data_IF_559344698776
#
_entry.id   IF_559344698776
#
_cell.length_a   1.000
_cell.length_b   1.000
_cell.length_c   1.000
_cell.angle_alpha   90.00
_cell.angle_beta   90.00
_cell.angle_gamma   90.00
#
_symmetry.space_group_name_H-M   'P 1'
#
loop_
_entity.id
_entity.type
_entity.pdbx_description
1 polymer ?
#
# COMPACT_ATOMS: atom_id res chain seq x y z
N UNK A 1 1.97 8.36 -6.41
CA UNK A 1 1.58 9.99 -7.03
C UNK A 1 0.64 10.94 -6.34
N UNK A 2 -0.66 10.76 -6.09
CA UNK A 2 -1.53 11.66 -5.88
C UNK A 2 -1.01 12.54 -4.87
N UNK A 3 -0.40 11.56 -3.66
CA UNK A 3 -0.36 12.20 -1.85
C UNK A 3 1.18 12.44 -2.51
N UNK A 4 1.97 12.40 -3.46
CA UNK A 4 2.93 12.61 -2.90
C UNK A 4 3.01 14.26 -3.89
N UNK A 5 2.26 14.54 -4.79
CA UNK A 5 1.57 15.53 -5.51
C UNK A 5 0.83 16.85 -4.52
N UNK A 6 0.60 16.31 -3.98
CA UNK A 6 -0.02 17.14 -2.33
C UNK A 6 1.03 17.35 -1.00
N UNK A 7 1.94 17.32 -1.53
CA UNK A 7 3.23 17.65 -1.02
C UNK A 7 3.40 16.56 0.19
N UNK A 8 2.84 14.88 0.09
CA UNK A 8 3.03 14.31 1.07
C UNK A 8 4.32 13.31 0.68
N UNK A 9 5.85 13.01 1.55
CA UNK A 9 6.63 11.72 1.01
C UNK A 9 6.09 10.72 1.67
N UNK A 10 6.18 9.96 0.30
CA UNK A 10 5.70 8.26 -0.11
C UNK A 10 6.51 7.84 -0.49
N UNK A 11 6.67 6.48 0.45
CA UNK A 11 7.89 5.50 0.58
C UNK A 11 6.61 4.59 -0.12
N UNK A 12 7.02 3.55 -1.15
CA UNK A 12 6.88 2.82 -1.26
C UNK A 12 7.55 1.36 -1.32
N UNK A 13 6.54 0.51 -0.81
CA UNK A 13 7.68 -0.72 -0.39
C UNK A 13 7.19 -2.02 -1.28
N UNK A 14 7.38 -2.31 -2.49
CA UNK A 14 7.19 -3.78 -3.73
C UNK A 14 7.81 -4.70 -2.98
N UNK A 15 7.34 -5.86 -2.66
CA UNK A 15 8.35 -7.55 -3.11
C UNK A 15 8.17 -8.14 -4.28
N UNK A 16 7.24 -7.47 -5.18
CA UNK A 16 7.34 -8.22 -6.61
C UNK A 16 8.88 -7.87 -7.30
N UNK A 17 9.60 -8.57 -7.57
CA UNK A 17 11.34 -8.14 -8.36
C UNK A 17 10.88 -7.12 -10.33
N UNK A 18 9.31 -7.47 -10.61
CA UNK A 18 9.19 -7.30 -11.80
C UNK A 18 8.12 -5.87 -11.79
N UNK A 19 7.60 -5.86 -10.54
CA UNK A 19 6.75 -4.44 -10.11
C UNK A 19 7.60 -3.76 -9.91
N UNK A 20 8.44 -3.84 -8.83
CA UNK A 20 9.83 -3.12 -8.62
C UNK A 20 10.39 -2.30 -9.60
N UNK A 21 10.63 -3.03 -10.71
CA UNK A 21 11.56 -2.47 -11.79
C UNK A 21 10.75 -1.72 -12.24
N UNK A 22 9.88 -1.82 -12.45
CA UNK A 22 8.68 -1.47 -13.59
C UNK A 22 8.27 0.47 -13.13
N UNK A 23 8.15 0.11 -11.38
CA UNK A 23 7.84 1.31 -10.48
C UNK A 23 9.41 1.78 -10.70
N UNK A 24 10.83 1.24 -10.24
CA UNK A 24 11.77 2.13 -10.67
C UNK A 24 11.96 2.79 -11.73
N UNK A 25 11.57 2.23 -13.27
CA UNK A 25 11.95 3.01 -14.07
C UNK A 25 10.92 4.08 -14.25
N UNK A 26 9.54 3.51 -13.74
CA UNK A 26 8.61 5.23 -14.17
C UNK A 26 9.16 6.28 -13.29
N UNK A 27 10.08 5.83 -12.02
CA UNK A 27 9.92 7.44 -10.76
C UNK A 27 11.12 7.82 -11.67
N UNK A 28 12.30 7.08 -12.66
CA UNK A 28 13.11 7.78 -13.14
C UNK A 28 12.92 8.45 -14.28
N UNK A 29 11.87 8.10 -15.08
CA UNK A 29 11.55 8.86 -16.24
C UNK A 29 10.62 10.10 -15.50
N UNK A 30 9.52 10.03 -14.43
CA UNK A 30 9.11 10.93 -13.76
C UNK A 30 10.10 12.03 -13.46
N UNK A 31 11.06 11.60 -12.98
CA UNK A 31 12.25 12.41 -12.10
C UNK A 31 12.58 13.52 -13.36
N UNK A 32 13.17 13.20 -14.48
CA UNK A 32 13.03 13.59 -15.61
C UNK A 32 12.30 14.84 -16.43
N UNK A 33 10.68 14.68 -15.72
CA UNK A 33 9.93 15.36 -16.67
C UNK A 33 9.91 16.77 -15.97
N UNK A 34 9.93 17.77 -16.67
CA UNK A 34 9.97 19.25 -16.41
C UNK A 34 9.06 19.82 -15.26
N UNK A 35 7.52 19.62 -15.07
CA UNK A 35 6.82 20.17 -14.54
C UNK A 35 6.97 19.32 -13.16
N UNK A 36 7.17 17.85 -13.17
CA UNK A 36 6.84 16.97 -11.92
C UNK A 36 7.93 16.78 -11.37
N UNK A 37 9.59 16.55 -12.08
CA UNK A 37 10.45 16.01 -12.12
C UNK A 37 11.19 16.18 -10.55
N UNK A 38 11.17 17.35 -9.92
CA UNK A 38 11.52 18.05 -8.85
C UNK A 38 10.93 17.39 -7.69
N UNK A 39 9.95 17.41 -7.08
CA UNK A 39 8.80 17.21 -6.59
C UNK A 39 8.80 15.16 -6.12
N UNK A 40 8.92 14.81 -7.62
CA UNK A 40 8.82 13.05 -7.52
C UNK A 40 10.26 12.76 -6.76
N UNK A 41 11.09 13.20 -7.14
CA UNK A 41 12.41 12.91 -6.64
C UNK A 41 12.65 13.45 -5.39
N UNK A 42 12.13 14.36 -5.04
CA UNK A 42 12.32 14.79 -3.37
C UNK A 42 11.13 13.70 -2.57
N UNK A 43 9.90 13.44 -3.07
CA UNK A 43 9.00 13.36 -2.23
C UNK A 43 8.66 11.67 -2.43
N UNK A 44 8.99 10.91 -3.57
CA UNK A 44 8.57 9.46 -3.76
C UNK A 44 10.43 8.23 -3.26
N UNK A 45 9.55 7.71 -3.01
CA UNK A 45 11.04 6.65 -2.78
C UNK A 45 10.69 5.14 -2.75
N UNK A 46 11.49 4.30 -3.36
CA UNK A 46 11.24 2.36 -3.61
C UNK A 46 11.62 2.01 -2.84
N UNK A 47 11.43 0.95 -2.06
CA UNK A 47 12.54 -0.08 -1.07
C UNK A 47 11.71 -1.22 -2.34
N UNK A 48 12.91 -1.95 -2.63
CA UNK A 48 11.99 -3.26 -2.98
C UNK A 48 12.94 -4.31 -2.23
N UNK A 49 11.65 -5.44 -1.80
CA UNK A 49 11.83 -6.85 -1.30
C UNK A 49 10.51 -6.74 -0.39
N UNK A 50 11.40 -8.17 0.70
CA UNK A 50 9.98 -8.39 1.53
C UNK A 50 9.07 -7.14 2.08
N UNK A 51 7.95 -6.78 2.05
CA UNK A 51 7.21 -5.85 2.69
C UNK A 51 7.47 -5.90 4.29
N UNK A 52 7.19 -6.88 5.03
CA UNK A 52 7.32 -6.78 6.33
C UNK A 52 8.73 -6.26 7.23
N UNK A 53 9.82 -6.64 6.40
CA UNK A 53 10.89 -6.25 6.66
C UNK A 53 11.47 -5.15 6.31
N UNK A 54 11.14 -4.57 5.22
CA UNK A 54 11.44 -3.15 4.89
C UNK A 54 10.82 -2.20 5.99
N UNK A 55 9.22 -2.77 6.32
CA UNK A 55 8.50 -2.20 6.91
C UNK A 55 9.05 -1.57 8.56
N UNK A 56 9.49 -2.67 8.85
CA UNK A 56 9.80 -2.74 9.65
C UNK A 56 11.27 -1.95 10.08
N UNK A 57 12.05 -2.08 8.94
CA UNK A 57 13.76 -1.32 9.01
C UNK A 57 13.39 0.08 8.49
N UNK A 58 12.14 0.51 8.55
CA UNK A 58 12.17 1.89 8.03
C UNK A 58 12.75 3.07 9.69
N UNK A 59 13.62 4.30 8.94
CA UNK A 59 14.25 4.80 10.11
C UNK A 59 13.41 5.67 10.71
N UNK A 60 12.36 5.80 9.84
CA UNK A 60 11.33 6.53 10.47
C UNK A 60 9.77 6.37 10.81
N UNK A 61 8.81 6.30 12.02
CA UNK A 61 7.85 5.70 12.31
C UNK A 61 7.32 6.66 10.83
N UNK A 62 6.33 6.20 10.05
CA UNK A 62 5.22 6.67 8.67
C UNK A 62 4.23 7.40 10.01
N UNK A 63 3.69 8.59 9.40
CA UNK A 63 2.42 8.68 9.98
C UNK A 63 0.93 8.06 9.66
N UNK A 64 1.19 7.78 8.53
CA UNK A 64 -0.08 6.75 8.01
C UNK A 64 0.63 5.71 6.73
N UNK A 65 -0.09 4.27 7.10
CA UNK A 65 0.43 3.23 6.33
C UNK A 65 -0.50 3.02 5.70
N UNK A 66 -0.72 2.97 4.27
CA UNK A 66 -1.79 2.03 3.35
C UNK A 66 -1.16 0.95 2.83
N UNK A 67 -2.16 -0.18 2.76
CA UNK A 67 -2.12 -1.53 2.53
C UNK A 67 -2.82 -1.88 1.79
N UNK A 68 -2.80 -2.49 0.42
CA UNK A 68 -3.31 -2.59 -0.48
C UNK A 68 -2.57 -4.00 -0.75
N UNK A 69 -3.31 -5.57 -0.35
CA UNK A 69 -3.08 -6.74 -0.46
C UNK A 69 -3.67 -6.88 -1.60
N UNK A 70 -3.13 -7.79 -2.47
CA UNK A 70 -3.88 -8.67 -3.20
C UNK A 70 -4.37 -9.23 -2.97
N UNK A 71 -5.97 -9.16 -2.86
CA UNK A 71 -7.41 -10.13 -2.78
C UNK A 71 -7.40 -11.38 -3.66
N UNK A 72 -7.68 -12.67 -3.69
CA UNK A 72 -8.55 -13.49 -4.64
C UNK A 72 -9.59 -13.46 -4.71
N UNK A 73 -9.84 -12.92 -6.13
CA UNK A 73 -11.19 -12.36 -6.48
C UNK A 73 -12.20 -13.84 -6.98
N UNK A 74 -12.88 -13.52 -6.27
CA UNK A 74 -13.60 -14.98 -6.53
C UNK A 74 -13.98 -14.91 -8.28
N UNK A 75 -13.87 -15.93 -8.54
CA UNK A 75 -13.81 -16.21 -10.38
C UNK A 75 -15.27 -15.98 -10.94
N UNK A 76 -16.01 -15.71 -10.29
CA UNK A 76 -17.52 -14.79 -11.14
C UNK A 76 -17.79 -13.95 -11.67
N UNK A 77 -16.90 -13.43 -11.84
CA UNK A 77 -16.45 -11.74 -13.27
C UNK A 77 -15.79 -12.69 -14.47
N UNK A 78 -16.69 -12.56 -15.15
CA UNK A 78 -16.32 -12.96 -16.53
C UNK A 78 -15.52 -11.55 -17.56
N UNK A 79 -15.08 -10.61 -16.65
CA UNK A 79 -14.63 -9.69 -17.23
C UNK A 79 -13.47 -8.72 -16.44
N UNK A 80 -12.88 -9.84 -16.14
CA UNK A 80 -11.52 -9.26 -15.68
C UNK A 80 -10.32 -8.45 -16.77
N UNK A 81 -9.86 -8.14 -16.97
CA UNK A 81 -9.19 -7.29 -18.12
C UNK A 81 -8.07 -7.82 -18.46
N UNK A 82 -7.95 -8.56 -19.76
CA UNK A 82 -6.84 -9.34 -19.83
C UNK A 82 -5.25 -9.28 -19.12
N UNK A 83 -5.07 -7.47 -19.66
CA UNK A 83 -3.62 -6.79 -18.72
C UNK A 83 -3.96 -7.17 -16.99
N UNK A 84 -5.01 -7.39 -16.36
CA UNK A 84 -5.23 -7.59 -15.09
C UNK A 84 -4.99 -8.98 -14.77
N UNK A 85 -5.28 -10.33 -15.53
CA UNK A 85 -5.02 -11.63 -15.57
C UNK A 85 -3.43 -11.47 -15.34
N UNK A 86 -2.83 -10.78 -16.74
CA UNK A 86 -1.69 -11.39 -16.48
C UNK A 86 -0.66 -10.76 -15.34
N UNK A 87 -1.29 -9.53 -15.06
CA UNK A 87 -0.50 -8.69 -13.82
C UNK A 87 -0.79 -9.54 -12.54
N UNK A 88 -2.35 -10.03 -12.33
CA UNK A 88 -2.29 -11.32 -11.16
C UNK A 88 -1.45 -12.43 -11.06
N UNK A 89 -0.63 -13.02 -12.52
CA UNK A 89 -0.01 -14.32 -13.14
C UNK A 89 1.38 -13.97 -12.22
N UNK A 90 1.86 -12.49 -12.46
CA UNK A 90 2.92 -11.98 -12.04
C UNK A 90 2.94 -12.41 -10.87
N UNK A 91 2.23 -11.96 -10.00
CA UNK A 91 2.11 -11.26 -8.72
C UNK A 91 1.84 -11.74 -7.89
N UNK A 92 1.14 -13.40 -8.37
CA UNK A 92 0.60 -14.17 -7.12
C UNK A 92 -0.35 -13.65 -6.22
N UNK A 93 -0.74 -14.34 -5.44
CA UNK A 93 -1.66 -14.09 -4.47
C UNK A 93 -0.73 -13.36 -3.33
N UNK A 94 -1.28 -13.01 -2.34
CA UNK A 94 -0.23 -12.09 -1.27
C UNK A 94 -0.68 -13.12 0.03
N UNK A 95 -0.13 -14.01 -0.08
CA UNK A 95 -0.31 -15.08 1.44
C UNK A 95 0.22 -14.50 2.38
N UNK A 96 1.28 -13.45 2.63
CA UNK A 96 1.42 -12.68 3.82
C UNK A 96 0.93 -11.70 4.05
N UNK A 97 -0.18 -11.12 3.69
CA UNK A 97 -0.89 -10.05 3.94
C UNK A 97 -1.11 -10.03 5.22
N UNK A 98 -1.74 -11.50 5.78
CA UNK A 98 -2.30 -10.90 7.50
C UNK A 98 -1.26 -10.48 8.51
N UNK A 99 0.72 -10.88 7.65
CA UNK A 99 1.31 -10.56 8.51
C UNK A 99 1.79 -9.10 8.98
N UNK A 100 1.16 -8.65 7.80
CA UNK A 100 1.57 -6.74 7.53
C UNK A 100 0.90 -6.36 8.30
N UNK A 101 -0.28 -6.32 8.65
CA UNK A 101 -1.48 -5.25 9.61
C UNK A 101 -0.53 -5.75 11.24
N UNK A 102 0.07 -6.46 11.75
CA UNK A 102 0.74 -6.64 12.98
C UNK A 102 1.73 -5.24 12.84
N UNK A 103 2.85 -5.63 11.74
CA UNK A 103 4.00 -4.66 11.51
C UNK A 103 3.48 -3.62 10.92
N UNK A 104 2.67 -3.00 10.34
CA UNK A 104 1.79 -1.76 10.24
C UNK A 104 1.09 -0.71 11.33
N UNK A 105 0.75 -1.79 12.17
CA UNK A 105 0.59 -1.64 13.38
C UNK A 105 1.15 -0.76 15.02
N UNK A 106 2.60 -1.47 14.61
CA UNK A 106 3.28 -1.46 15.44
C UNK A 106 3.89 -0.02 14.79
N UNK A 107 4.45 -0.10 13.39
CA UNK A 107 5.21 1.25 12.71
C UNK A 107 4.37 2.54 12.80
N UNK A 108 3.26 2.62 11.82
CA UNK A 108 2.09 3.85 12.10
C UNK A 108 1.94 4.47 12.89
N UNK A 109 2.49 5.82 12.74
CA UNK A 109 2.32 6.85 14.15
C UNK A 109 0.92 6.97 14.02
N UNK A 110 -0.37 7.42 13.65
CA UNK A 110 -1.07 8.25 13.54
C UNK A 110 -1.99 6.77 13.02
N UNK A 111 -2.08 6.35 11.85
CA UNK A 111 -3.36 5.56 11.12
C UNK A 111 -2.57 4.54 10.42
N UNK A 112 -3.48 3.41 10.06
CA UNK A 112 -2.97 2.48 9.13
C UNK A 112 -4.67 2.22 8.38
N UNK A 113 -4.72 2.27 6.83
CA UNK A 113 -5.49 2.58 6.05
C UNK A 113 -4.97 0.63 5.58
N UNK A 114 -6.49 -0.14 5.43
CA UNK A 114 -6.12 -1.40 4.55
C UNK A 114 -7.13 -1.09 3.45
N UNK A 115 -7.25 -0.85 2.37
CA UNK A 115 -7.86 -1.51 0.95
C UNK A 115 -8.16 -2.76 0.91
N UNK A 116 -9.87 -2.93 1.21
CA UNK A 116 -10.24 -4.43 1.10
C UNK A 116 -11.72 -4.17 -0.55
N UNK A 117 -11.74 -5.39 -0.90
CA UNK A 117 -13.12 -5.84 -1.00
C UNK A 117 -14.43 -5.50 -0.24
N UNK A 118 -15.80 -5.05 -0.85
CA UNK A 118 -16.94 -4.24 0.05
C UNK A 118 -17.24 -5.91 0.72
N UNK A 119 -17.30 -7.18 0.14
CA UNK A 119 -17.18 -8.31 0.97
C UNK A 119 -16.45 -8.85 1.69
N UNK A 120 -14.80 -8.71 1.71
CA UNK A 120 -14.05 -9.25 2.40
C UNK A 120 -14.11 -9.09 3.61
N UNK A 121 -13.86 -10.58 4.67
CA UNK A 121 -13.15 -9.64 6.36
C UNK A 121 -12.35 -9.19 6.20
N UNK A 122 -11.70 -8.55 7.60
CA UNK A 122 -10.85 -7.74 8.37
C UNK A 122 -9.53 -8.26 7.63
N UNK A 123 -8.65 -8.24 7.61
CA UNK A 123 -7.07 -8.04 7.54
C UNK A 123 -6.75 -8.87 8.68
N UNK A 124 -6.23 -10.11 8.79
CA UNK A 124 -5.97 -10.70 9.95
C UNK A 124 -6.98 -10.84 11.21
N UNK A 125 -8.27 -10.97 10.78
CA UNK A 125 -9.34 -11.19 11.50
C UNK A 125 -8.99 -9.77 12.46
N UNK A 126 -8.83 -8.87 12.23
CA UNK A 126 -8.81 -7.38 13.17
C UNK A 126 -10.01 -6.40 12.67
N UNK A 127 -10.65 -6.01 13.62
CA UNK A 127 -11.70 -5.10 13.64
C UNK A 127 -11.03 -3.59 13.71
N UNK A 128 -11.29 -3.39 12.11
CA UNK A 128 -10.86 -1.75 12.62
C UNK A 128 -11.54 -0.92 13.08
N UNK A 129 -10.71 0.20 13.79
CA UNK A 129 -11.50 1.52 14.22
C UNK A 129 -13.06 1.91 13.78
N UNK A 130 -12.59 1.96 12.39
CA UNK A 130 -13.96 2.49 11.25
C UNK A 130 -13.57 1.97 10.12
N UNK A 131 -14.83 1.93 9.37
CA UNK A 131 -14.75 1.65 7.80
C UNK A 131 -15.14 2.82 6.95
N UNK A 132 -14.94 2.87 5.66
CA UNK A 132 -15.13 4.15 4.65
C UNK A 132 -15.63 3.33 3.64
N UNK A 133 -16.95 2.60 3.37
CA UNK A 133 -17.46 2.09 2.27
C UNK A 133 -17.41 2.91 0.86
N UNK A 134 -16.99 2.56 -0.16
CA UNK A 134 -17.45 2.93 -1.50
C UNK A 134 -18.26 1.64 -2.91
N UNK A 135 -18.83 2.30 -3.57
CA UNK A 135 -19.76 1.20 -4.59
C UNK A 135 -18.89 -0.47 -4.24
N UNK A 136 -17.82 -0.34 -4.60
CA UNK A 136 -17.33 -1.85 -5.17
C UNK A 136 -15.73 -2.10 -3.84
N UNK A 137 -15.57 -1.20 -2.84
CA UNK A 137 -14.43 -1.44 -1.87
C UNK A 137 -14.91 -0.71 -0.61
N UNK A 138 -13.58 -1.24 -0.11
CA UNK A 138 -13.94 -0.79 1.72
C UNK A 138 -12.74 -0.55 2.13
N UNK A 139 -12.57 0.63 2.59
CA UNK A 139 -11.00 0.96 3.41
C UNK A 139 -11.33 0.85 5.22
N UNK A 140 -10.60 0.13 5.16
CA UNK A 140 -10.98 -0.19 6.62
C UNK A 140 -9.77 0.90 7.50
N UNK A 141 -9.97 1.57 8.48
CA UNK A 141 -9.08 2.61 8.80
C UNK A 141 -8.63 2.16 10.77
N UNK A 142 -7.78 1.92 11.21
CA UNK A 142 -7.14 1.51 12.28
C UNK A 142 -6.07 2.95 12.87
N UNK A 143 -7.04 3.70 13.86
CA UNK A 143 -6.55 4.62 14.10
C UNK A 143 -5.61 4.22 15.36
N UNK A 144 -4.01 4.66 15.50
CA UNK A 144 -3.54 4.44 16.98
C UNK A 144 -4.10 5.12 18.07
N UNK A 145 -3.86 4.54 19.05
CA UNK A 145 -4.27 5.40 20.19
C UNK A 145 -3.40 6.83 20.25
N UNK A 146 -3.76 7.92 20.24
CA UNK A 146 -2.81 8.92 21.10
C UNK A 146 -2.56 8.72 22.16
N UNK A 147 -1.44 8.51 22.24
CA UNK A 147 -0.55 8.40 23.14
C UNK A 147 -0.57 9.36 23.97
N UNK A 148 -1.45 9.72 25.54
CA UNK A 148 -2.00 10.49 25.90
C UNK A 148 -0.77 11.28 26.24
N UNK A 149 -1.26 12.47 25.23
CA UNK A 149 -0.15 13.25 26.29
C UNK A 149 -0.24 13.72 27.16
N UNK A 150 0.31 13.60 28.01
CA UNK A 150 0.80 13.90 29.68
C UNK A 150 1.11 14.92 29.84
#
# INVERSE_FOLDING_TARGET
FVLASLGCKVTLIERSPVVGALLQDGLARAAQDPEIGSWVSERMHLLQGPAVDNLLALPERPEVIYLDPMFPHKQKSALVKKEMRVFQSLVGPDLDADALLPAALQMADKRVVVKRPDYAGWLNEHKPSMAIETKSNRFDVYVMAALASG
#
